data_IF_450285607084
#
_entry.id   IF_450285607084
#
_cell.length_a   1.000
_cell.length_b   1.000
_cell.length_c   1.000
_cell.angle_alpha   90.00
_cell.angle_beta   90.00
_cell.angle_gamma   90.00
#
_symmetry.space_group_name_H-M   'P 1'
#
loop_
_entity.id
_entity.type
_entity.pdbx_description
1 polymer ?
#
# COMPACT_ATOMS: atom_id res chain seq x y z
N UNK A 1 16.33 -8.47 -6.67
CA UNK A 1 15.17 -7.99 -7.05
C UNK A 1 15.35 -6.38 -7.11
N UNK A 2 15.17 -6.16 -8.31
CA UNK A 2 15.62 -4.68 -8.70
C UNK A 2 15.02 -4.00 -8.11
N UNK A 3 15.31 -2.66 -7.78
CA UNK A 3 14.17 -1.68 -6.82
C UNK A 3 13.74 -1.01 -7.78
N UNK A 4 12.34 -0.89 -7.24
CA UNK A 4 11.78 -0.01 -7.75
C UNK A 4 11.31 1.16 -8.10
N UNK A 5 12.63 1.65 -7.57
CA UNK A 5 12.65 3.21 -7.57
C UNK A 5 11.36 4.05 -7.40
N UNK A 6 10.23 3.44 -6.62
CA UNK A 6 9.00 3.92 -6.58
C UNK A 6 8.94 4.94 -4.94
N UNK A 7 8.36 5.76 -4.95
CA UNK A 7 8.41 6.24 -2.95
C UNK A 7 6.61 5.66 -3.33
N UNK A 8 6.17 5.31 -1.82
CA UNK A 8 5.44 5.01 -1.69
C UNK A 8 4.00 6.19 -2.32
N UNK A 9 4.04 7.51 -1.65
CA UNK A 9 3.58 8.57 -2.14
C UNK A 9 3.42 8.75 -3.47
N UNK A 10 4.52 8.63 -4.04
CA UNK A 10 4.03 8.81 -5.62
C UNK A 10 3.28 7.49 -6.29
N UNK A 11 3.05 6.02 -5.70
CA UNK A 11 2.46 5.21 -6.34
C UNK A 11 0.56 5.77 -5.80
N UNK A 12 0.53 6.21 -4.97
CA UNK A 12 -0.72 6.74 -4.40
C UNK A 12 -1.44 7.80 -4.92
N UNK A 13 -0.64 8.45 -6.00
CA UNK A 13 -0.92 9.18 -7.20
C UNK A 13 -2.09 8.83 -7.66
N UNK A 14 -1.01 7.01 -8.74
CA UNK A 14 -2.31 6.16 -9.44
C UNK A 14 -3.23 5.59 -8.99
N UNK A 15 -3.61 6.16 -7.65
CA UNK A 15 -5.09 4.91 -7.29
C UNK A 15 -5.96 6.42 -6.57
N UNK A 16 -7.14 5.95 -6.48
CA UNK A 16 -8.18 6.52 -6.27
C UNK A 16 -8.46 6.69 -4.99
N UNK A 17 -8.18 7.89 -4.12
CA UNK A 17 -8.50 8.05 -2.29
C UNK A 17 -9.63 7.20 -2.09
N UNK A 18 -10.36 6.55 -2.00
CA UNK A 18 -10.98 5.16 -1.45
C UNK A 18 -10.71 3.80 -1.84
N UNK A 19 -9.38 3.71 -2.29
CA UNK A 19 -8.76 2.53 -2.74
C UNK A 19 -8.70 1.85 -1.45
N UNK A 20 -8.74 0.77 -1.11
CA UNK A 20 -8.37 0.15 -0.32
C UNK A 20 -7.06 -0.69 -0.23
N UNK A 21 -5.88 -0.25 1.01
CA UNK A 21 -4.65 -0.61 1.08
C UNK A 21 -4.07 -1.43 1.83
N UNK A 22 -2.98 -2.25 2.17
CA UNK A 22 -2.43 -2.56 3.20
C UNK A 22 -0.90 -2.81 2.84
N UNK A 23 -0.39 -1.92 3.74
CA UNK A 23 0.97 -2.00 3.44
C UNK A 23 1.88 -2.71 4.51
N UNK A 24 3.15 -3.43 3.98
CA UNK A 24 3.65 -4.08 4.73
C UNK A 24 5.33 -3.95 4.87
N UNK A 25 5.43 -3.83 5.93
CA UNK A 25 7.49 -3.67 5.82
C UNK A 25 7.46 -5.47 5.76
N UNK A 26 9.50 -5.14 5.03
CA UNK A 26 9.71 -6.70 4.52
C UNK A 26 9.89 -7.61 5.29
N UNK A 27 10.31 -7.26 6.87
CA UNK A 27 10.50 -7.87 7.64
C UNK A 27 9.03 -8.11 9.16
N UNK A 28 8.20 -7.54 8.59
CA UNK A 28 6.89 -7.36 9.80
C UNK A 28 5.77 -8.49 9.00
N UNK A 29 5.63 -9.08 10.40
CA UNK A 29 4.50 -10.11 10.41
C UNK A 29 3.23 -9.03 10.02
N UNK A 30 2.90 -8.17 10.42
CA UNK A 30 1.47 -7.55 10.39
C UNK A 30 1.59 -6.17 9.39
N UNK A 31 0.58 -5.74 8.98
CA UNK A 31 0.44 -5.06 8.23
C UNK A 31 1.01 -3.23 8.96
N UNK A 32 2.56 -2.41 8.72
CA UNK A 32 1.60 -1.24 9.00
C UNK A 32 1.15 -0.37 8.78
N UNK A 33 -0.03 -0.74 7.85
CA UNK A 33 -0.71 -0.14 7.38
C UNK A 33 -2.26 -0.64 6.81
N UNK A 34 -3.02 -0.22 7.55
CA UNK A 34 -4.20 -0.96 6.71
C UNK A 34 -5.45 0.64 6.55
N UNK A 35 -6.28 0.86 5.64
CA UNK A 35 -7.27 1.50 5.32
C UNK A 35 -7.43 1.88 3.59
N UNK A 36 -7.83 3.19 3.50
CA UNK A 36 -7.82 4.27 2.42
C UNK A 36 -6.97 4.86 1.94
N UNK A 37 -6.63 4.72 0.67
CA UNK A 37 -4.88 5.67 -0.10
C UNK A 37 -5.39 7.00 0.80
N UNK A 38 -6.35 7.62 0.93
CA UNK A 38 -6.41 9.31 1.58
C UNK A 38 -6.10 9.27 3.13
N UNK A 39 -5.66 8.17 3.20
CA UNK A 39 -5.50 8.03 5.01
C UNK A 39 -4.30 7.74 5.60
N UNK A 40 -3.65 7.03 4.82
CA UNK A 40 -1.95 7.29 4.53
C UNK A 40 -1.29 8.54 4.14
N UNK A 41 -1.56 8.92 3.86
CA UNK A 41 -1.31 10.73 3.93
C UNK A 41 -0.90 11.14 5.38
N UNK A 42 -1.57 10.54 6.32
CA UNK A 42 -1.39 11.07 7.22
C UNK A 42 -0.08 10.44 8.13
N UNK A 43 0.49 9.13 7.40
CA UNK A 43 1.59 8.74 7.85
C UNK A 43 2.72 9.32 6.97
N UNK A 44 3.56 10.33 7.52
CA UNK A 44 4.40 10.73 6.94
C UNK A 44 5.68 9.58 6.62
N UNK A 45 5.66 9.05 7.25
CA UNK A 45 7.12 8.54 7.49
C UNK A 45 7.21 7.03 6.82
N UNK A 46 5.49 6.57 6.16
CA UNK A 46 5.58 5.65 4.86
C UNK A 46 6.01 6.47 3.74
N UNK A 47 5.63 7.37 3.77
CA UNK A 47 5.60 7.99 2.45
C UNK A 47 6.66 8.09 1.63
N UNK A 48 7.67 8.62 2.17
CA UNK A 48 9.18 8.32 1.48
C UNK A 48 9.51 6.73 1.30
N UNK A 49 9.00 6.07 1.76
CA UNK A 49 9.49 4.65 1.21
C UNK A 49 9.46 4.02 0.27
N UNK A 50 10.40 3.34 -0.07
CA UNK A 50 10.69 2.51 -1.66
C UNK A 50 9.71 1.66 -1.68
N UNK A 51 9.03 1.39 -2.33
CA UNK A 51 8.00 0.61 -3.18
C UNK A 51 8.74 -0.85 -3.58
N UNK A 52 8.40 -2.76 -2.79
CA UNK A 52 9.54 -3.43 -3.28
C UNK A 52 8.36 -4.30 -4.20
N UNK A 53 6.67 -4.12 -4.25
CA UNK A 53 6.33 -5.16 -4.76
C UNK A 53 4.73 -4.73 -4.57
N UNK A 54 3.89 -4.55 -5.55
CA UNK A 54 2.31 -4.20 -5.39
C UNK A 54 1.67 -5.51 -6.03
N UNK A 55 0.74 -6.07 -4.95
CA UNK A 55 0.12 -7.03 -5.51
C UNK A 55 -1.73 -6.34 -5.58
N UNK A 56 -2.70 -7.05 -6.81
CA UNK A 56 -3.90 -6.58 -6.33
C UNK A 56 -4.67 -7.90 -5.68
N UNK A 57 -5.52 -7.78 -4.58
CA UNK A 57 -6.36 -8.85 -3.87
C UNK A 57 -7.77 -8.38 -3.91
N UNK A 58 -8.35 -9.67 -4.22
CA UNK A 58 -10.25 -9.95 -3.87
C UNK A 58 -10.27 -10.08 -2.96
N UNK A 59 -11.03 -9.19 -1.98
CA UNK A 59 -11.14 -9.61 -0.74
C UNK A 59 -12.03 -10.17 -0.59
N UNK A 60 -12.65 -11.20 -0.52
CA UNK A 60 -14.14 -11.61 -0.61
C UNK A 60 -14.78 -11.25 0.81
N UNK A 61 -15.52 -10.12 0.74
CA UNK A 61 -15.98 -9.43 1.71
C UNK A 61 -17.67 -9.28 1.03
N UNK A 62 -18.46 -8.74 1.77
CA UNK A 62 -20.25 -8.71 1.48
C UNK A 62 -20.03 -7.19 0.18
N UNK A 63 -18.94 -6.69 0.14
CA UNK A 63 -19.05 -5.42 -0.76
C UNK A 63 -17.65 -5.71 -2.28
N UNK A 64 -17.58 -7.36 -2.05
CA UNK A 64 -16.51 -7.15 -3.23
C UNK A 64 -15.37 -6.29 -3.44
N UNK A 65 -14.59 -5.40 -2.56
CA UNK A 65 -13.55 -5.04 -2.70
C UNK A 65 -11.93 -5.53 -2.62
N UNK A 66 -11.55 -4.82 -3.79
CA UNK A 66 -10.08 -5.14 -4.40
C UNK A 66 -9.36 -4.39 -3.31
N UNK A 67 -8.08 -5.03 -2.79
CA UNK A 67 -6.88 -3.71 -2.61
C UNK A 67 -5.86 -4.20 -3.07
N UNK A 68 -5.06 -2.87 -2.86
CA UNK A 68 -3.66 -3.45 -2.85
C UNK A 68 -2.88 -3.81 -1.43
N UNK A 69 -1.94 -4.94 -1.98
CA UNK A 69 -1.21 -5.48 -0.97
C UNK A 69 0.37 -4.58 -1.18
N UNK A 70 0.83 -3.89 -0.51
CA UNK A 70 2.10 -2.89 -0.86
C UNK A 70 3.02 -3.77 0.31
N UNK A 71 4.08 -3.83 -0.37
CA UNK A 71 5.43 -4.00 0.11
C UNK A 71 6.53 -2.66 0.29
N UNK A 72 6.87 -2.76 1.37
CA UNK A 72 8.15 -1.54 1.23
C UNK A 72 9.60 -2.20 1.72
N UNK A 73 10.61 -1.87 1.38
CA UNK A 73 11.56 -1.86 2.12
C UNK A 73 11.95 -1.04 3.10
#
# INVERSE_FOLDING_TARGET
MEKMNLPLKQFLTLVGPAQALEVIEEDAAEPVFTGKAAKIRDHEELLDREVKLIEAKAKVTPYHMTYFQIWIY
#
